data_IF_305125111531
#
_entry.id   IF_305125111531
#
_cell.length_a   1.000
_cell.length_b   1.000
_cell.length_c   1.000
_cell.angle_alpha   90.00
_cell.angle_beta   90.00
_cell.angle_gamma   90.00
#
_symmetry.space_group_name_H-M   'P 1'
#
loop_
_entity.id
_entity.type
_entity.pdbx_description
1 polymer ?
#
# COMPACT_ATOMS: atom_id res chain seq x y z
N UNK A 1 8.83 -64.76 24.25
CA UNK A 1 8.06 -63.50 24.93
C UNK A 1 8.44 -62.00 23.97
N UNK A 2 7.55 -61.81 22.60
CA UNK A 2 7.84 -60.38 21.86
C UNK A 2 8.03 -59.40 22.67
N UNK A 3 7.78 -58.16 22.66
CA UNK A 3 7.15 -57.34 22.92
C UNK A 3 6.90 -56.55 21.81
N UNK A 4 5.46 -56.16 21.88
CA UNK A 4 4.87 -55.50 20.59
C UNK A 4 4.95 -53.97 21.26
N UNK A 5 5.62 -53.27 20.63
CA UNK A 5 6.18 -51.39 20.67
C UNK A 5 4.46 -50.38 19.83
N UNK A 6 3.31 -50.99 20.65
CA UNK A 6 2.79 -49.94 19.69
C UNK A 6 3.44 -48.06 19.73
N UNK A 7 3.41 -47.75 18.66
CA UNK A 7 3.70 -46.55 18.26
C UNK A 7 2.49 -45.66 18.28
N UNK A 8 2.01 -44.79 18.78
CA UNK A 8 1.02 -43.81 18.85
C UNK A 8 1.52 -42.51 18.09
N UNK A 9 0.79 -42.27 16.77
CA UNK A 9 1.12 -41.23 16.06
C UNK A 9 0.30 -40.25 16.54
N UNK A 10 0.58 -39.13 16.88
CA UNK A 10 0.10 -38.17 17.60
C UNK A 10 0.33 -37.31 16.11
N UNK A 11 -0.64 -37.40 15.42
CA UNK A 11 -1.78 -36.31 14.35
C UNK A 11 -1.79 -34.61 14.96
N UNK A 12 -0.87 -34.30 15.09
CA UNK A 12 -1.17 -33.04 15.33
C UNK A 12 -2.42 -31.72 14.44
N UNK A 13 -3.29 -32.17 14.89
CA UNK A 13 -4.25 -31.12 14.06
C UNK A 13 -3.71 -29.65 14.37
N UNK A 14 -2.90 -29.02 12.72
CA UNK A 14 -2.72 -27.07 13.07
C UNK A 14 -3.68 -26.52 12.80
N UNK A 15 -4.49 -26.27 13.98
CA UNK A 15 -5.71 -25.11 13.76
C UNK A 15 -4.73 -24.16 12.73
N UNK A 16 -5.65 -24.16 11.83
CA UNK A 16 -5.58 -22.83 10.96
C UNK A 16 -5.93 -21.41 11.69
N UNK A 17 -5.18 -21.00 11.83
CA UNK A 17 -5.27 -19.66 12.92
C UNK A 17 -5.84 -18.34 12.07
N UNK A 18 -6.75 -18.05 12.73
CA UNK A 18 -8.21 -17.28 11.99
C UNK A 18 -7.12 -16.04 11.57
N UNK A 19 -6.70 -15.30 10.73
CA UNK A 19 -6.28 -13.98 10.47
C UNK A 19 -6.86 -12.86 11.25
N UNK A 20 -6.13 -12.29 11.40
CA UNK A 20 -6.55 -10.92 12.47
C UNK A 20 -5.23 -9.34 12.08
N UNK A 21 -6.18 -8.70 12.11
CA UNK A 21 -4.85 -7.42 12.02
C UNK A 21 -3.62 -7.49 13.25
N UNK A 22 -2.65 -6.93 13.16
CA UNK A 22 -1.73 -6.63 13.96
C UNK A 22 -0.98 -5.43 13.16
N UNK A 23 -0.22 -4.44 14.34
CA UNK A 23 0.24 -3.66 13.90
C UNK A 23 0.99 -3.56 13.24
N UNK A 24 1.77 -3.16 11.81
CA UNK A 24 2.96 -2.87 11.48
C UNK A 24 3.66 -1.62 11.89
N UNK A 25 3.25 -0.86 12.79
CA UNK A 25 3.80 0.27 13.12
C UNK A 25 3.61 0.34 14.35
N UNK A 26 4.27 0.41 15.44
CA UNK A 26 3.99 0.07 17.03
C UNK A 26 3.86 1.54 17.61
N UNK A 27 4.05 2.62 16.86
CA UNK A 27 3.72 4.17 17.58
C UNK A 27 4.75 4.57 18.60
N UNK A 28 5.71 3.67 18.39
CA UNK A 28 7.23 4.02 18.98
C UNK A 28 8.36 4.86 18.40
N UNK A 29 8.98 3.52 17.45
CA UNK A 29 10.13 3.22 16.97
C UNK A 29 10.17 3.00 15.56
N UNK A 30 10.83 3.12 14.60
CA UNK A 30 10.76 2.41 13.33
C UNK A 30 11.51 1.06 13.38
N UNK A 31 11.00 0.46 14.34
CA UNK A 31 11.69 -1.11 14.44
C UNK A 31 10.79 -2.19 13.33
N UNK A 32 10.99 -3.28 12.72
CA UNK A 32 9.98 -3.30 11.77
C UNK A 32 10.55 -2.68 10.05
N UNK A 33 11.13 -1.32 9.82
CA UNK A 33 11.07 -0.53 9.17
C UNK A 33 12.47 -0.21 8.30
N UNK A 34 12.85 -0.34 6.83
CA UNK A 34 13.98 0.15 6.43
C UNK A 34 13.92 1.41 5.93
N UNK A 35 15.14 2.60 5.48
CA UNK A 35 15.14 3.24 5.07
C UNK A 35 15.54 3.44 3.73
N UNK A 36 15.28 3.69 2.80
CA UNK A 36 15.81 3.09 1.33
C UNK A 36 15.91 4.62 0.83
N UNK A 37 16.77 5.03 0.40
CA UNK A 37 17.25 6.17 -0.46
C UNK A 37 16.90 7.82 0.07
N UNK A 38 16.37 7.52 1.86
CA UNK A 38 16.04 9.00 2.36
C UNK A 38 17.44 9.27 3.12
N UNK A 39 16.89 10.39 3.98
CA UNK A 39 18.26 11.01 4.97
C UNK A 39 17.85 10.11 6.22
N UNK A 40 18.67 10.16 7.25
CA UNK A 40 18.11 9.45 8.28
C UNK A 40 17.23 10.20 8.96
N UNK A 41 17.01 11.22 9.05
CA UNK A 41 16.12 12.09 9.77
C UNK A 41 15.15 12.55 8.78
N UNK A 42 14.56 12.03 7.63
CA UNK A 42 13.63 12.04 6.89
C UNK A 42 12.62 11.38 7.62
N UNK A 43 13.13 10.49 8.18
CA UNK A 43 11.55 9.45 9.48
C UNK A 43 11.77 9.94 10.88
N UNK A 44 10.87 10.28 11.50
CA UNK A 44 10.42 10.57 12.45
C UNK A 44 9.30 9.63 13.43
N UNK A 45 9.98 9.46 14.49
CA UNK A 45 8.29 9.23 15.32
C UNK A 45 8.01 9.93 16.49
N UNK A 46 6.98 11.01 16.48
CA UNK A 46 6.40 11.99 17.54
C UNK A 46 5.21 11.37 17.95
N UNK A 47 4.64 11.19 19.49
CA UNK A 47 3.07 10.64 19.88
C UNK A 47 2.66 9.53 19.38
N UNK A 48 3.00 8.72 18.99
CA UNK A 48 2.78 7.85 18.13
C UNK A 48 2.07 7.82 16.65
N UNK A 49 2.57 9.24 15.99
CA UNK A 49 2.70 8.96 14.61
C UNK A 49 3.45 9.29 13.46
N UNK A 50 4.21 8.59 12.99
CA UNK A 50 5.06 8.43 12.12
C UNK A 50 5.22 9.92 10.79
N UNK A 51 6.43 10.76 11.13
CA UNK A 51 6.25 11.24 10.42
C UNK A 51 7.41 10.95 9.12
N UNK A 52 6.86 12.03 7.77
CA UNK A 52 7.93 12.19 6.99
C UNK A 52 7.89 13.31 6.25
N UNK A 53 9.32 13.59 6.08
CA UNK A 53 9.30 15.42 6.08
C UNK A 53 8.95 15.29 4.08
N UNK A 54 9.28 14.02 3.35
CA UNK A 54 8.73 14.12 2.57
C UNK A 54 10.26 14.26 1.06
N UNK A 55 11.36 14.38 2.03
CA UNK A 55 12.66 14.89 1.30
C UNK A 55 14.00 14.30 1.72
N UNK A 56 14.87 13.88 1.21
CA UNK A 56 15.03 13.58 -0.56
C UNK A 56 13.97 12.83 -0.54
N UNK A 57 13.63 12.28 -2.10
CA UNK A 57 12.88 11.32 -2.44
C UNK A 57 13.23 10.07 -2.13
N UNK A 58 12.43 8.69 -1.69
CA UNK A 58 12.86 7.46 -1.35
C UNK A 58 11.64 7.21 -0.67
N UNK A 59 11.63 5.81 0.08
CA UNK A 59 10.50 4.98 1.17
C UNK A 59 11.18 4.23 2.21
N UNK A 60 10.43 4.32 2.95
CA UNK A 60 10.57 3.62 4.38
C UNK A 60 9.59 2.40 3.98
N UNK A 61 10.56 1.07 3.86
CA UNK A 61 9.68 -0.03 3.79
C UNK A 61 9.77 -1.45 4.93
N UNK A 62 8.62 -1.73 4.70
CA UNK A 62 8.84 -3.40 5.76
C UNK A 62 10.06 -4.01 5.69
N UNK A 63 10.73 -4.58 6.94
CA UNK A 63 11.60 -5.36 6.89
C UNK A 63 11.31 -6.86 6.19
N UNK A 64 9.94 -7.15 6.16
CA UNK A 64 9.53 -8.48 5.71
C UNK A 64 8.48 -8.07 4.11
N UNK A 65 8.77 -9.39 3.29
CA UNK A 65 7.31 -8.97 2.20
C UNK A 65 6.12 -10.02 2.79
N UNK A 66 5.38 -9.43 2.05
CA UNK A 66 3.85 -9.57 1.92
C UNK A 66 3.18 -10.23 0.30
N UNK A 67 2.74 -11.13 0.45
CA UNK A 67 2.19 -11.95 -0.65
C UNK A 67 0.42 -11.52 -0.48
N UNK A 68 -0.49 -12.13 0.21
CA UNK A 68 -1.90 -11.72 0.76
C UNK A 68 -2.26 -11.02 1.61
N UNK A 69 -3.03 -9.97 1.61
CA UNK A 69 -3.56 -8.99 2.66
C UNK A 69 -4.32 -8.11 2.49
N UNK A 70 -4.41 -7.69 3.67
CA UNK A 70 -5.19 -6.66 4.08
C UNK A 70 -5.03 -5.41 4.61
N UNK A 71 -4.31 -4.04 4.11
CA UNK A 71 -3.87 -2.82 4.82
C UNK A 71 -4.87 -1.99 4.70
N UNK A 72 -4.48 -1.66 6.59
CA UNK A 72 -5.24 -0.59 6.91
C UNK A 72 -4.47 0.65 7.41
N UNK A 73 -4.42 1.87 7.17
CA UNK A 73 -3.54 3.23 7.17
C UNK A 73 -4.23 3.77 7.57
N UNK A 74 -3.86 5.05 8.14
CA UNK A 74 -4.19 6.45 8.55
C UNK A 74 -3.29 7.51 7.51
N UNK A 75 -3.03 8.90 7.13
CA UNK A 75 -2.25 9.03 6.25
C UNK A 75 -2.93 10.85 6.47
N UNK A 76 -2.49 12.09 6.60
CA UNK A 76 -2.68 13.40 6.25
C UNK A 76 -1.66 13.88 5.78
N UNK A 77 -1.71 14.84 4.75
CA UNK A 77 -0.76 16.24 4.00
C UNK A 77 -0.54 17.17 5.05
N UNK A 78 0.29 17.42 5.15
CA UNK A 78 0.36 19.10 6.23
C UNK A 78 0.98 19.54 5.44
N UNK A 79 0.98 19.77 3.95
CA UNK A 79 0.87 21.09 3.08
C UNK A 79 0.02 20.66 2.12
N UNK A 80 -0.51 22.13 1.15
CA UNK A 80 -1.11 21.75 0.11
C UNK A 80 -0.51 20.87 -1.01
N UNK A 81 -0.64 20.66 -2.07
CA UNK A 81 0.09 19.89 -3.10
C UNK A 81 0.82 19.03 -2.76
N UNK A 82 0.77 18.49 -1.55
CA UNK A 82 1.81 17.30 -1.43
C UNK A 82 1.61 15.77 -1.69
N UNK A 83 2.59 15.69 -2.07
CA UNK A 83 2.50 13.73 -3.08
C UNK A 83 3.29 12.78 -2.14
N UNK A 84 2.77 11.66 -2.04
CA UNK A 84 3.27 10.12 -1.40
C UNK A 84 2.15 9.40 -1.90
N UNK A 85 2.41 8.39 -1.63
CA UNK A 85 2.34 6.80 -1.70
C UNK A 85 2.31 5.64 -1.15
N UNK A 86 1.49 4.71 -1.27
CA UNK A 86 1.66 3.50 -0.15
C UNK A 86 2.24 2.18 -1.53
N UNK A 87 3.04 1.36 -1.78
CA UNK A 87 3.73 1.01 -2.23
C UNK A 87 2.86 -0.58 -2.06
N UNK A 88 2.54 -1.36 -2.33
CA UNK A 88 2.12 -2.95 -2.76
C UNK A 88 3.02 -3.44 -3.35
N UNK A 89 3.56 -4.84 -2.64
CA UNK A 89 4.47 -5.87 -3.36
C UNK A 89 5.55 -5.31 -4.10
N UNK A 90 6.05 -4.20 -3.30
CA UNK A 90 7.39 -3.65 -3.75
C UNK A 90 8.43 -4.51 -3.82
N UNK A 91 9.62 -4.22 -4.61
CA UNK A 91 10.95 -4.69 -4.76
C UNK A 91 12.04 -4.07 -3.38
N UNK A 92 12.55 -4.65 -2.69
CA UNK A 92 13.55 -4.20 -1.79
C UNK A 92 14.40 -2.46 -1.80
N UNK A 93 14.83 -2.29 -3.06
CA UNK A 93 15.26 -0.91 -3.52
C UNK A 93 14.99 -1.34 -4.65
N UNK A 94 15.29 0.64 -5.24
CA UNK A 94 14.92 1.13 -6.70
C UNK A 94 16.09 0.27 -7.77
N UNK A 95 15.79 -0.03 -8.66
CA UNK A 95 16.43 0.14 -9.73
C UNK A 95 17.74 1.02 -9.90
N UNK A 96 19.06 0.89 -10.18
CA UNK A 96 20.27 1.98 -10.64
C UNK A 96 20.02 3.19 -11.32
N UNK A 97 18.26 3.55 -11.84
CA UNK A 97 18.09 4.63 -12.79
C UNK A 97 16.94 5.26 -11.96
N UNK A 98 16.46 4.84 -10.76
CA UNK A 98 15.21 4.67 -10.13
C UNK A 98 15.30 5.35 -9.00
N UNK A 99 14.72 6.23 -8.76
CA UNK A 99 14.75 6.95 -6.85
C UNK A 99 13.47 6.12 -6.31
N UNK A 100 12.65 5.67 -6.96
CA UNK A 100 11.52 4.97 -5.85
C UNK A 100 11.56 3.18 -6.66
N UNK A 101 11.36 2.60 -5.93
CA UNK A 101 11.35 0.27 -5.96
C UNK A 101 10.06 0.46 -7.47
N UNK A 102 10.40 -0.83 -7.56
CA UNK A 102 9.19 -0.93 -8.58
C UNK A 102 8.20 -2.01 -7.46
N UNK A 103 6.83 -1.81 -8.25
CA UNK A 103 5.92 -2.11 -7.61
C UNK A 103 4.63 -1.77 -7.92
N UNK A 104 3.19 -1.79 -6.80
CA UNK A 104 2.22 -1.01 -7.60
C UNK A 104 1.75 -0.04 -6.20
N UNK A 105 1.56 1.09 -7.17
CA UNK A 105 1.27 2.09 -6.10
C UNK A 105 0.34 2.33 -5.78
N UNK A 106 -0.55 3.03 -4.64
CA UNK A 106 -2.14 3.27 -4.43
C UNK A 106 -1.45 5.02 -3.61
N UNK A 107 -2.32 5.85 -4.88
CA UNK A 107 -1.45 7.01 -4.97
C UNK A 107 -2.16 8.02 -3.55
N UNK A 108 -1.62 8.77 -2.70
CA UNK A 108 -1.87 9.49 -1.98
C UNK A 108 -1.30 11.19 -2.20
N UNK A 109 -2.17 11.55 -3.05
CA UNK A 109 -1.94 13.48 -3.10
C UNK A 109 -2.49 14.09 -3.00
N UNK A 110 -2.66 15.06 -1.97
CA UNK A 110 -3.24 16.54 -1.60
C UNK A 110 -3.95 16.94 -2.39
N UNK A 111 -5.16 17.44 -2.05
CA UNK A 111 -6.12 17.85 -2.88
C UNK A 111 -5.84 18.95 -4.26
N UNK A 112 -4.85 20.18 -3.23
CA UNK A 112 -4.44 21.14 -4.64
C UNK A 112 -3.52 20.76 -5.34
N UNK A 113 -3.04 19.31 -5.15
CA UNK A 113 -2.36 19.07 -6.10
C UNK A 113 -1.95 19.33 -7.71
N UNK A 114 -3.72 18.77 -8.26
CA UNK A 114 -3.62 19.16 -9.87
C UNK A 114 -3.71 20.73 -10.04
N UNK A 115 -4.02 22.26 -9.36
CA UNK A 115 -3.48 23.11 -9.16
C UNK A 115 -2.52 23.76 -9.38
N UNK A 116 -1.96 22.92 -8.20
CA UNK A 116 -0.33 23.75 -7.83
C UNK A 116 0.97 22.92 -9.03
N UNK A 117 0.62 21.84 -9.37
CA UNK A 117 1.31 21.04 -10.01
C UNK A 117 0.62 20.78 -11.89
N UNK A 118 0.59 22.07 -12.52
CA UNK A 118 -0.07 22.23 -14.07
C UNK A 118 1.01 21.98 -14.49
N UNK A 119 0.45 20.67 -15.88
CA UNK A 119 1.58 20.80 -16.79
C UNK A 119 1.06 21.75 -17.66
N UNK A 120 2.14 22.27 -18.12
CA UNK A 120 1.76 23.34 -20.03
C UNK A 120 0.94 24.11 -19.36
N UNK A 121 0.46 25.03 -18.23
CA UNK A 121 -0.63 25.42 -17.96
C UNK A 121 -1.60 25.47 -17.45
N UNK A 122 -1.98 24.01 -17.75
CA UNK A 122 -3.15 23.50 -17.77
C UNK A 122 -3.46 22.42 -16.30
N UNK A 123 -4.30 22.76 -15.73
CA UNK A 123 -4.78 22.09 -14.39
C UNK A 123 -4.33 20.67 -14.53
N UNK A 124 -3.92 19.76 -13.54
CA UNK A 124 -4.12 18.04 -14.03
C UNK A 124 -5.47 17.66 -13.75
N UNK A 125 -6.14 16.27 -14.60
CA UNK A 125 -7.31 16.39 -14.28
C UNK A 125 -7.56 15.37 -12.50
N UNK A 126 -8.63 16.09 -12.21
CA UNK A 126 -9.28 15.10 -10.84
C UNK A 126 -8.62 13.94 -10.77
N UNK A 127 -8.32 12.90 -11.27
CA UNK A 127 -7.82 12.05 -11.32
C UNK A 127 -6.50 11.50 -11.05
N UNK A 128 -5.90 13.03 -11.28
CA UNK A 128 -4.23 13.10 -10.18
C UNK A 128 -4.57 13.17 -8.66
N UNK A 129 -5.47 13.18 -8.22
CA UNK A 129 -6.07 13.84 -6.84
C UNK A 129 -5.09 12.45 -5.83
N UNK A 130 -6.16 11.07 -5.94
CA UNK A 130 -5.79 10.63 -4.56
C UNK A 130 -6.98 9.42 -5.23
N UNK A 131 -6.03 8.00 -4.62
CA UNK A 131 -6.80 7.15 -4.91
C UNK A 131 -6.36 6.53 -6.24
N UNK A 132 -5.43 6.77 -6.78
CA UNK A 132 -5.33 6.32 -8.40
C UNK A 132 -4.15 4.99 -7.57
N UNK A 133 -4.19 4.19 -8.79
CA UNK A 133 -3.38 2.85 -9.32
C UNK A 133 -2.70 2.46 -10.11
N UNK A 134 -1.40 2.07 -10.09
CA UNK A 134 -0.17 1.68 -11.12
C UNK A 134 0.58 0.95 -10.62
N UNK A 135 1.32 0.94 -11.46
CA UNK A 135 2.44 0.04 -11.94
C UNK A 135 3.40 0.97 -11.66
N UNK A 136 4.79 0.86 -11.30
CA UNK A 136 5.63 1.62 -10.86
C UNK A 136 6.85 0.64 -11.65
N UNK A 137 8.25 1.14 -12.11
CA UNK A 137 8.98 0.11 -12.55
C UNK A 137 8.93 -0.87 -13.94
N UNK A 138 8.17 -0.79 -14.65
CA UNK A 138 7.64 -1.87 -14.98
C UNK A 138 6.54 -3.27 -14.68
N UNK A 139 6.38 -2.56 -13.54
CA UNK A 139 5.12 -4.01 -12.99
C UNK A 139 3.54 -2.94 -13.95
N UNK A 140 3.71 -4.31 -14.72
CA UNK A 140 1.92 -4.15 -15.44
C UNK A 140 0.79 -4.51 -14.43
N UNK A 141 -0.27 -3.89 -14.41
CA UNK A 141 -1.95 -4.14 -14.42
C UNK A 141 -2.92 -3.66 -15.16
N UNK A 142 -3.92 -4.65 -14.80
CA UNK A 142 -4.72 -4.09 -15.77
C UNK A 142 -6.00 -3.40 -14.95
N UNK A 143 -6.06 -1.72 -15.03
CA UNK A 143 -7.34 -0.92 -14.26
C UNK A 143 -8.34 -1.05 -13.97
N UNK A 144 -9.25 -1.13 -13.35
CA UNK A 144 -10.67 -1.49 -13.33
C UNK A 144 -11.24 0.24 -13.75
N UNK A 145 -10.75 1.36 -13.49
CA UNK A 145 -10.79 2.13 -13.93
C UNK A 145 -10.07 3.17 -15.01
N UNK A 146 -9.70 2.83 -16.58
CA UNK A 146 -8.86 2.51 -17.12
C UNK A 146 -8.44 4.76 -17.62
N UNK A 147 -7.23 4.89 -17.13
CA UNK A 147 -7.04 5.91 -17.37
C UNK A 147 -5.19 5.93 -18.14
N UNK A 148 -5.27 5.24 -19.69
CA UNK A 148 -4.13 4.45 -19.65
C UNK A 148 -3.76 2.88 -19.24
N UNK A 149 -2.49 3.61 -18.60
CA UNK A 149 -1.98 2.27 -17.69
C UNK A 149 -2.30 1.93 -16.18
N UNK A 150 -2.99 3.50 -15.94
CA UNK A 150 -3.46 3.90 -14.25
C UNK A 150 -4.69 3.19 -14.44
N UNK A 151 -5.29 3.34 -13.04
CA UNK A 151 -6.72 3.09 -12.24
C UNK A 151 -6.86 4.63 -11.91
N UNK A 152 -7.78 4.85 -12.37
CA UNK A 152 -8.43 6.49 -11.49
C UNK A 152 -9.50 5.75 -10.60
N UNK A 153 -9.67 7.19 -9.72
CA UNK A 153 -10.59 7.04 -8.45
C UNK A 153 -12.01 7.72 -9.20
N UNK A 154 -12.90 7.20 -9.25
CA UNK A 154 -14.21 8.01 -10.04
C UNK A 154 -14.61 8.81 -9.36
N UNK A 155 -13.97 8.69 -7.32
CA UNK A 155 -15.04 9.67 -6.51
C UNK A 155 -13.83 10.29 -5.99
N UNK A 156 -14.01 11.11 -5.70
CA UNK A 156 -12.97 12.21 -4.52
C UNK A 156 -13.48 12.14 -3.04
N UNK A 157 -12.80 11.33 -2.39
CA UNK A 157 -13.25 11.01 -0.87
C UNK A 157 -11.99 11.61 0.24
N UNK A 158 -11.20 12.23 -0.27
CA UNK A 158 -9.98 12.37 0.54
C UNK A 158 -10.49 13.72 1.27
N UNK A 159 -9.99 14.02 2.32
CA UNK A 159 -9.89 15.35 3.03
C UNK A 159 -8.98 16.16 2.63
N UNK A 160 -8.87 17.41 2.80
CA UNK A 160 -7.59 18.15 2.22
C UNK A 160 -6.72 18.23 3.86
N UNK A 161 -5.31 19.15 3.35
CA UNK A 161 -4.39 18.87 4.40
C UNK A 161 -4.55 18.90 5.70
N UNK A 162 -3.86 18.74 6.33
CA UNK A 162 -3.94 18.39 8.30
C UNK A 162 -5.36 17.68 8.38
N UNK A 163 -6.16 17.45 7.71
CA UNK A 163 -7.14 16.21 8.19
C UNK A 163 -6.81 14.54 7.94
N UNK A 164 -7.08 13.90 8.73
CA UNK A 164 -6.95 12.23 8.70
C UNK A 164 -7.64 11.77 7.83
N UNK A 165 -6.96 11.12 6.88
CA UNK A 165 -7.65 10.12 5.80
C UNK A 165 -7.11 8.52 6.26
N UNK A 166 -8.13 7.88 5.47
CA UNK A 166 -7.82 6.17 5.78
C UNK A 166 -7.70 5.56 4.70
N UNK A 167 -7.19 4.68 4.58
CA UNK A 167 -6.87 3.93 3.38
C UNK A 167 -7.17 2.45 4.00
N UNK A 168 -8.05 1.43 3.39
CA UNK A 168 -8.06 -0.05 3.16
C UNK A 168 -7.75 -0.33 2.07
N UNK A 169 -6.52 -1.23 1.67
CA UNK A 169 -5.72 -2.05 0.80
C UNK A 169 -6.30 -3.78 0.35
N UNK A 170 -7.14 -4.14 -0.05
CA UNK A 170 -6.78 -5.16 -0.07
C UNK A 170 -6.45 -5.88 -1.37
N UNK A 171 -5.06 -6.80 -1.20
CA UNK A 171 -4.66 -6.90 -1.78
C UNK A 171 -4.27 -8.66 -1.85
N UNK A 172 -4.47 -9.36 -3.23
CA UNK A 172 -4.85 -10.83 -3.08
C UNK A 172 -4.56 -11.01 -4.85
N UNK A 173 -3.42 -11.85 -4.82
CA UNK A 173 -2.93 -12.78 -6.27
C UNK A 173 -3.29 -11.66 -7.07
N UNK A 174 -2.77 -10.45 -6.83
CA UNK A 174 -2.06 -9.28 -8.31
C UNK A 174 -3.43 -8.70 -8.17
N UNK A 175 -4.34 -8.59 -7.62
CA UNK A 175 -5.93 -7.90 -7.38
C UNK A 175 -5.60 -6.91 -6.18
N UNK A 176 -5.41 -5.61 -6.83
CA UNK A 176 -5.77 -4.27 -5.45
C UNK A 176 -7.05 -4.06 -5.45
N UNK A 177 -8.16 -3.99 -4.17
CA UNK A 177 -9.03 -3.19 -4.07
C UNK A 177 -8.66 -2.10 -3.23
N UNK A 178 -9.06 -0.84 -3.04
CA UNK A 178 -9.29 0.23 -2.50
C UNK A 178 -10.39 0.80 -1.86
N UNK A 179 -10.42 0.84 -0.83
CA UNK A 179 -11.67 2.00 0.23
C UNK A 179 -10.55 3.38 0.87
N UNK A 180 -11.21 4.52 0.31
CA UNK A 180 -11.22 5.24 0.81
C UNK A 180 -11.92 6.23 1.83
N UNK A 181 -11.70 6.61 3.34
CA UNK A 181 -12.65 6.61 3.92
C UNK A 181 -13.83 5.91 4.39
N UNK A 182 -13.85 4.81 4.40
CA UNK A 182 -14.88 3.65 4.35
C UNK A 182 -15.72 3.03 3.27
N UNK A 183 -14.98 4.23 2.03
CA UNK A 183 -16.05 3.43 1.32
C UNK A 183 -14.91 2.66 -0.50
N UNK A 184 -15.04 2.14 -0.74
CA UNK A 184 -14.59 0.75 -2.00
C UNK A 184 -14.75 2.39 -3.30
N UNK A 185 -13.33 2.74 -3.80
CA UNK A 185 -13.47 3.56 -4.79
C UNK A 185 -13.05 3.63 -5.96
N UNK A 186 -11.68 1.98 -5.73
CA UNK A 186 -10.69 1.74 -7.03
C UNK A 186 -10.11 0.56 -6.75
N UNK A 187 -9.75 -0.30 -8.26
CA UNK A 187 -8.87 -0.97 -8.26
C UNK A 187 -8.33 -1.46 -9.31
N UNK A 188 -7.35 -3.03 -9.19
CA UNK A 188 -6.76 -3.03 -10.47
C UNK A 188 -6.85 -4.60 -10.03
N UNK A 189 -6.12 -5.12 -11.32
CA UNK A 189 -6.17 -6.37 -11.36
C UNK A 189 -5.01 -6.78 -11.62
N UNK A 190 -4.63 -8.26 -12.37
CA UNK A 190 -3.56 -8.78 -12.92
C UNK A 190 -1.99 -7.92 -12.61
N UNK A 191 -1.88 -7.98 -11.61
CA UNK A 191 -0.38 -7.22 -11.78
C UNK A 191 0.59 -8.53 -11.62
N UNK A 192 1.34 -8.17 -12.13
CA UNK A 192 2.75 -8.79 -12.57
C UNK A 192 3.62 -9.25 -11.28
N UNK A 193 3.53 -8.61 -10.48
CA UNK A 193 3.97 -8.80 -9.55
C UNK A 193 3.39 -9.11 -8.22
N UNK A 194 3.39 -10.17 -7.00
CA UNK A 194 2.33 -10.20 -6.17
C UNK A 194 2.83 -10.57 -4.71
N UNK A 195 4.33 -10.28 -4.23
CA UNK A 195 4.62 -10.76 -3.31
C UNK A 195 5.83 -9.49 -3.72
N UNK A 196 5.78 -8.66 -2.21
CA UNK A 196 6.92 -8.11 -2.15
C UNK A 196 6.78 -6.93 -1.25
N UNK A 197 7.72 -5.93 -0.70
CA UNK A 197 7.44 -5.09 0.81
C UNK A 197 6.29 -4.19 0.44
N UNK A 198 5.75 -3.62 1.66
CA UNK A 198 5.22 -2.52 1.63
C UNK A 198 5.65 -1.53 1.96
N UNK A 199 6.07 -0.21 1.11
CA UNK A 199 6.60 0.59 1.35
C UNK A 199 5.53 2.15 1.35
N UNK A 200 6.28 3.24 2.17
CA UNK A 200 6.04 4.40 2.38
C UNK A 200 6.48 5.36 2.14
N UNK A 201 6.00 6.25 0.89
CA UNK A 201 6.77 7.42 0.26
C UNK A 201 6.99 8.52 0.90
N UNK A 202 8.14 9.00 0.51
CA UNK A 202 8.41 10.15 0.76
C UNK A 202 9.14 10.52 -0.37
N UNK A 203 8.17 11.90 -0.90
CA UNK A 203 7.93 12.58 -2.25
C UNK A 203 7.15 14.11 -2.25
N UNK A 204 8.20 14.95 -1.48
CA UNK A 204 7.75 16.22 -2.17
C UNK A 204 7.60 17.23 -0.53
N UNK A 205 6.61 16.56 -0.13
CA UNK A 205 5.67 17.49 1.06
C UNK A 205 5.89 16.72 2.59
N UNK A 206 5.63 17.40 4.01
CA UNK A 206 5.73 16.66 4.96
C UNK A 206 4.07 15.56 4.68
N UNK A 207 4.26 14.15 5.53
CA UNK A 207 2.96 13.58 5.59
C UNK A 207 3.41 12.92 6.81
N UNK A 208 1.77 12.32 7.49
CA UNK A 208 1.91 11.84 8.49
C UNK A 208 1.37 10.66 8.08
N UNK A 209 1.48 9.54 9.12
CA UNK A 209 1.02 8.69 9.29
C UNK A 209 0.82 7.99 10.63
N UNK A 210 -0.30 6.78 10.81
CA UNK A 210 -0.82 6.06 12.42
C UNK A 210 -1.56 5.42 12.01
N UNK A 211 -1.79 4.22 12.89
CA UNK A 211 -2.75 3.04 12.46
C UNK A 211 -2.27 2.62 11.57
N UNK A 212 -0.91 1.98 11.49
CA UNK A 212 -0.60 1.09 9.89
C UNK A 212 -1.10 -0.32 10.52
N UNK A 213 -1.73 -1.12 10.32
CA UNK A 213 -2.29 -2.36 10.52
C UNK A 213 -2.32 -3.07 9.43
N UNK A 214 -2.22 -4.54 9.14
CA UNK A 214 -1.54 -5.43 8.00
C UNK A 214 -2.99 -6.96 8.94
N UNK A 215 -3.13 -7.61 7.61
CA UNK A 215 -4.03 -8.59 8.11
C UNK A 215 -3.26 -9.59 6.81
N UNK A 216 -2.61 -10.68 7.32
CA UNK A 216 -2.18 -11.35 6.31
C UNK A 216 -2.83 -12.34 6.23
N UNK A 217 -3.18 -13.24 4.78
CA UNK A 217 -4.51 -13.94 4.10
C UNK A 217 -3.47 -15.42 3.96
N UNK A 218 -3.70 -16.16 3.61
CA UNK A 218 -3.02 -17.45 3.53
C UNK A 218 -2.34 -17.00 2.31
N UNK A 219 -1.02 -17.84 2.28
CA UNK A 219 -0.52 -18.15 0.92
C UNK A 219 -0.70 -18.63 0.35
N UNK A 220 -0.59 -18.34 -1.19
CA UNK A 220 -1.65 -19.53 -2.25
C UNK A 220 -3.13 -19.31 -2.32
N UNK A 221 -3.87 -17.74 -1.81
CA UNK A 221 -5.10 -17.57 -2.42
C UNK A 221 -5.01 -16.95 -3.12
N UNK A 222 -6.01 -17.70 -4.03
CA UNK A 222 -6.00 -16.90 -5.50
C UNK A 222 -7.57 -15.75 -5.65
N UNK A 223 -7.80 -15.38 -6.14
CA UNK A 223 -9.15 -14.06 -6.44
C UNK A 223 -9.68 -15.37 -7.91
N UNK A 224 -11.50 -15.58 -7.60
CA UNK A 224 -12.06 -15.78 -8.46
C UNK A 224 -11.79 -14.87 -9.28
N UNK A 225 -11.86 -15.40 -10.92
CA UNK A 225 -12.32 -14.75 -11.94
C UNK A 225 -13.57 -13.90 -12.10
N UNK A 226 -14.65 -14.15 -11.32
CA UNK A 226 -15.82 -14.03 -11.25
C UNK A 226 -16.43 -13.71 -9.66
N UNK A 227 -16.77 -13.44 -8.59
CA UNK A 227 -17.39 -14.00 -7.37
C UNK A 227 -19.00 -13.52 -7.71
N UNK A 228 -19.30 -13.03 -8.57
CA UNK A 228 -21.30 -13.04 -8.89
C UNK A 228 -21.05 -13.27 -10.63
N UNK A 229 -22.35 -13.38 -11.00
CA UNK A 229 -22.68 -13.37 -12.03
C UNK A 229 -22.85 -11.96 -13.15
N UNK A 230 -22.27 -11.99 -14.39
CA UNK A 230 -22.63 -10.69 -14.72
C UNK A 230 -23.93 -10.55 -15.23
N UNK A 231 -24.56 -10.01 -15.36
CA UNK A 231 -25.85 -9.26 -16.05
C UNK A 231 -25.36 -9.03 -17.26
N UNK A 232 -26.25 -9.86 -18.27
CA UNK A 232 -26.00 -9.56 -19.72
C UNK A 232 -26.83 -8.39 -20.12
#
# INVERSE_FOLDING_TARGET
MKSLLLAVLITGSTFAQIPAFRDLFNGKDLKGWVNVNTAPDTWRVEKGVLICKGQPIGVMRTDKQYENFILHIEWKHMEAGGNSGVFAWSDAVPGEKNRLPNGVEVQMLELEFPKLHKRDGVELPHAYVTGELFGVGGVKTVPDNPRGERSFSPESRCKGKGEWNTYDVVAVDGVIKLSINGKFVNGIAKSTQKKGYLCLESEGAEIHFRNIKIMELPPGMTTPEQSAPVLK
#
